data_IF_260527273555
#
_entry.id   IF_260527273555
#
_cell.length_a   1.000
_cell.length_b   1.000
_cell.length_c   1.000
_cell.angle_alpha   90.00
_cell.angle_beta   90.00
_cell.angle_gamma   90.00
#
_symmetry.space_group_name_H-M   'P 1'
#
loop_
_entity.id
_entity.type
_entity.pdbx_description
1 polymer ?
#
# COMPACT_ATOMS: atom_id res chain seq x y z
N UNK A 1 -9.18 32.83 -23.17
CA UNK A 1 -10.11 32.23 -23.65
C UNK A 1 -9.00 30.73 -24.20
N UNK A 2 -7.72 31.03 -25.08
CA UNK A 2 -7.11 29.16 -25.09
C UNK A 2 -6.25 29.07 -23.65
N UNK A 3 -6.24 29.95 -22.66
CA UNK A 3 -5.69 29.32 -21.19
C UNK A 3 -6.67 28.63 -20.31
N UNK A 4 -8.02 29.16 -20.38
CA UNK A 4 -9.12 28.39 -19.62
C UNK A 4 -8.99 26.94 -20.75
N UNK A 5 -8.87 26.75 -22.09
CA UNK A 5 -9.11 25.79 -23.04
C UNK A 5 -7.81 24.51 -22.14
N UNK A 6 -6.57 25.52 -21.82
CA UNK A 6 -5.26 24.62 -21.82
C UNK A 6 -5.80 24.27 -20.38
N UNK A 7 -6.31 25.05 -19.50
CA UNK A 7 -6.60 24.67 -18.18
C UNK A 7 -8.08 23.34 -18.01
N UNK A 8 -8.19 23.42 -18.86
CA UNK A 8 -9.61 22.46 -19.30
C UNK A 8 -8.82 21.25 -19.78
N UNK A 9 -8.14 21.30 -20.72
CA UNK A 9 -6.99 20.16 -21.20
C UNK A 9 -6.40 19.12 -20.49
N UNK A 10 -5.86 20.18 -19.40
CA UNK A 10 -5.07 19.41 -18.24
C UNK A 10 -5.71 19.59 -16.83
N UNK A 11 -7.18 18.96 -16.64
CA UNK A 11 -7.36 18.69 -15.49
C UNK A 11 -8.45 17.23 -16.28
N UNK A 12 -7.38 16.37 -16.03
CA UNK A 12 -7.77 15.05 -16.14
C UNK A 12 -7.34 14.21 -17.14
N UNK A 13 -6.27 14.67 -18.01
CA UNK A 13 -6.07 13.59 -18.73
C UNK A 13 -5.86 12.26 -17.79
N UNK A 14 -6.90 11.09 -17.77
CA UNK A 14 -6.88 9.53 -17.53
C UNK A 14 -5.62 9.15 -18.43
N UNK A 15 -4.13 8.98 -17.83
CA UNK A 15 -3.40 8.40 -19.19
C UNK A 15 -3.76 7.29 -19.22
N UNK A 16 -4.16 7.31 -20.30
CA UNK A 16 -4.78 5.55 -21.37
C UNK A 16 -3.55 5.01 -21.38
N UNK A 17 -3.84 3.93 -20.51
CA UNK A 17 -2.81 2.78 -20.87
C UNK A 17 -3.42 1.45 -20.61
N UNK A 18 -2.59 0.97 -21.80
CA UNK A 18 -2.92 -0.87 -21.81
C UNK A 18 -2.25 -1.81 -21.37
N UNK A 19 -1.14 -1.56 -20.43
CA UNK A 19 -0.27 -2.21 -19.67
C UNK A 19 -0.21 -1.86 -18.10
N UNK A 20 0.27 -2.64 -16.67
CA UNK A 20 0.43 -2.70 -15.77
C UNK A 20 1.83 -3.25 -15.94
N UNK A 21 2.67 -2.89 -15.68
CA UNK A 21 4.25 -3.72 -15.16
C UNK A 21 4.44 -3.27 -13.45
N UNK A 22 4.39 -5.09 -12.85
CA UNK A 22 4.84 -4.95 -11.57
C UNK A 22 6.96 -5.32 -11.60
N UNK A 23 7.62 -4.34 -10.79
CA UNK A 23 9.11 -4.62 -10.72
C UNK A 23 8.99 -4.49 -9.40
N UNK A 24 10.92 -4.50 -9.03
CA UNK A 24 11.09 -4.24 -7.60
C UNK A 24 11.62 -2.56 -8.47
N UNK A 25 11.68 -1.73 -7.19
CA UNK A 25 12.02 -0.26 -7.01
C UNK A 25 13.33 -0.01 -6.73
N UNK A 26 14.10 0.50 -6.75
CA UNK A 26 15.28 1.04 -6.43
C UNK A 26 15.34 2.04 -5.71
N UNK A 27 16.33 2.33 -4.69
CA UNK A 27 16.41 3.20 -3.41
C UNK A 27 15.88 4.59 -4.50
N UNK A 28 16.89 4.79 -5.68
CA UNK A 28 16.59 6.16 -6.13
C UNK A 28 15.76 6.41 -7.13
N UNK A 29 14.81 5.09 -7.49
CA UNK A 29 13.16 5.57 -7.81
C UNK A 29 12.42 5.68 -6.82
N UNK A 30 12.41 5.15 -5.38
CA UNK A 30 11.50 5.65 -4.61
C UNK A 30 11.89 7.23 -4.06
N UNK A 31 13.33 7.64 -4.07
CA UNK A 31 13.38 9.00 -4.10
C UNK A 31 13.00 9.99 -4.70
N UNK A 32 12.90 9.33 -6.43
CA UNK A 32 12.26 10.15 -7.44
C UNK A 32 10.87 10.25 -7.46
N UNK A 33 9.94 9.44 -6.90
CA UNK A 33 8.71 9.81 -6.79
C UNK A 33 8.21 10.63 -5.32
N UNK A 34 9.25 10.72 -4.68
CA UNK A 34 9.06 11.43 -3.17
C UNK A 34 8.91 12.80 -3.22
N UNK A 35 7.76 13.44 -2.64
CA UNK A 35 8.29 14.89 -2.60
C UNK A 35 9.00 15.44 -1.21
N UNK A 36 9.53 14.67 -0.04
CA UNK A 36 9.87 14.66 0.84
C UNK A 36 10.31 13.61 1.65
N UNK A 37 11.20 14.14 3.08
CA UNK A 37 11.23 12.82 3.81
C UNK A 37 10.38 12.83 4.81
N UNK A 38 9.49 12.34 5.73
CA UNK A 38 9.08 12.13 6.78
C UNK A 38 10.01 11.86 8.00
N UNK A 39 10.36 12.96 9.08
CA UNK A 39 10.93 12.76 10.03
C UNK A 39 10.48 12.24 11.31
N UNK A 40 9.34 12.66 11.46
CA UNK A 40 8.37 13.04 12.83
C UNK A 40 7.26 12.05 12.54
N UNK A 41 7.17 11.55 13.58
CA UNK A 41 5.78 10.45 14.26
C UNK A 41 4.58 11.14 13.98
N UNK A 42 4.48 12.35 14.67
CA UNK A 42 3.11 13.24 14.71
C UNK A 42 2.66 13.63 13.28
N UNK A 43 1.25 13.23 13.61
CA UNK A 43 0.27 13.63 12.52
C UNK A 43 -0.30 14.84 12.37
N UNK A 44 -1.13 14.97 13.54
CA UNK A 44 -1.67 16.60 13.46
C UNK A 44 -1.57 17.18 14.78
N UNK A 45 -1.44 18.84 14.82
CA UNK A 45 -1.48 19.32 16.08
C UNK A 45 -3.02 19.20 16.79
N UNK A 46 -3.54 18.58 18.00
CA UNK A 46 -4.18 18.37 18.61
C UNK A 46 -5.03 19.65 19.14
N UNK A 47 -4.69 20.94 18.95
CA UNK A 47 -5.57 22.09 19.73
C UNK A 47 -5.09 22.79 18.00
N UNK A 48 -5.08 22.78 17.29
CA UNK A 48 -4.81 23.62 16.05
C UNK A 48 -5.36 22.35 15.22
N UNK A 49 -5.86 21.17 14.84
CA UNK A 49 -5.78 20.36 13.92
C UNK A 49 -5.72 20.52 12.48
N UNK A 50 -4.23 21.10 12.73
CA UNK A 50 -3.17 21.29 11.45
C UNK A 50 -2.46 20.27 11.24
N UNK A 51 -1.95 19.83 9.99
CA UNK A 51 -0.66 18.89 9.82
C UNK A 51 0.52 19.34 10.71
N UNK A 52 1.17 18.55 11.59
CA UNK A 52 2.49 18.60 11.79
C UNK A 52 3.22 18.80 10.64
N UNK A 53 4.33 19.94 10.76
CA UNK A 53 5.63 19.65 9.81
C UNK A 53 6.45 18.70 9.78
N UNK A 54 7.04 18.03 8.82
CA UNK A 54 7.68 16.41 8.46
C UNK A 54 7.52 15.89 9.53
N UNK A 55 6.31 15.56 9.51
CA UNK A 55 5.04 14.46 10.05
C UNK A 55 4.73 13.68 8.96
N UNK A 56 3.44 12.71 9.13
CA UNK A 56 3.25 11.79 8.54
C UNK A 56 1.87 12.80 7.44
N UNK A 57 1.09 13.74 7.94
CA UNK A 57 0.45 14.69 7.54
C UNK A 57 0.68 15.70 6.52
N UNK A 58 2.10 15.99 6.63
CA UNK A 58 2.63 17.13 6.55
C UNK A 58 2.31 17.99 4.81
N UNK A 59 1.67 19.11 5.72
CA UNK A 59 1.56 20.00 4.45
C UNK A 59 2.19 20.72 3.06
N UNK A 60 3.57 20.64 3.32
CA UNK A 60 5.12 21.34 2.58
C UNK A 60 4.98 19.83 1.80
N UNK A 61 5.20 18.64 2.40
CA UNK A 61 5.20 17.58 1.46
C UNK A 61 4.12 16.40 0.54
N UNK A 62 3.02 16.57 1.17
CA UNK A 62 2.02 16.08 0.12
C UNK A 62 1.10 17.26 -0.25
N UNK A 63 1.26 18.29 -0.02
CA UNK A 63 0.57 20.00 -0.73
C UNK A 63 -0.87 19.92 0.65
N UNK A 64 -1.41 20.83 -0.07
CA UNK A 64 -2.52 21.85 0.88
C UNK A 64 -3.62 20.98 1.51
N UNK A 65 -4.12 21.44 2.36
CA UNK A 65 -5.31 20.64 2.97
C UNK A 65 -6.81 21.19 2.23
N UNK A 66 -6.66 22.77 2.31
CA UNK A 66 -7.75 23.09 1.06
C UNK A 66 -7.43 23.79 -0.63
N UNK A 67 -8.11 23.80 -1.08
CA UNK A 67 -7.94 23.95 -2.59
C UNK A 67 -7.44 25.49 -2.40
N UNK A 68 -6.44 25.32 -2.91
CA UNK A 68 -5.88 26.90 -3.34
C UNK A 68 -5.22 27.60 -2.35
N UNK A 69 -5.09 27.10 -1.21
CA UNK A 69 -4.95 28.06 0.27
C UNK A 69 -3.75 26.79 0.78
N UNK A 70 -2.67 28.05 1.44
CA UNK A 70 -1.74 27.22 2.34
C UNK A 70 -1.78 27.34 3.90
N UNK A 71 -1.11 26.12 4.20
CA UNK A 71 -1.30 26.08 5.48
C UNK A 71 -1.44 27.57 6.22
N UNK A 72 -0.44 28.33 6.03
CA UNK A 72 -0.49 29.48 7.34
C UNK A 72 -1.91 30.59 6.68
N UNK A 73 -2.33 30.66 5.73
CA UNK A 73 -3.59 31.02 4.97
C UNK A 73 -2.86 32.45 4.45
N UNK A 74 -1.69 32.95 4.19
CA UNK A 74 -1.04 33.78 3.48
C UNK A 74 -1.78 34.36 1.83
N UNK A 75 -1.61 33.16 1.29
CA UNK A 75 -2.46 32.80 -0.57
C UNK A 75 -3.58 31.97 0.20
N UNK A 76 -4.72 32.55 -1.06
CA UNK A 76 -5.74 32.05 -1.09
C UNK A 76 -6.29 32.75 -2.60
N UNK A 77 -7.17 31.63 -3.00
CA UNK A 77 -7.42 31.72 -4.16
C UNK A 77 -6.83 31.18 -5.23
N UNK A 78 -7.04 30.90 -6.87
CA UNK A 78 -6.78 30.31 -7.90
C UNK A 78 -5.72 31.30 -7.96
N UNK A 79 -5.10 32.33 -7.69
CA UNK A 79 -4.83 33.36 -8.45
C UNK A 79 -3.19 33.05 -8.33
N UNK A 80 -3.05 32.16 -6.79
CA UNK A 80 -1.42 32.06 -6.65
C UNK A 80 -1.32 30.50 -6.93
N UNK A 81 -1.78 30.00 -8.01
CA UNK A 81 -1.46 28.76 -8.28
C UNK A 81 -0.26 28.48 -8.45
N UNK A 82 0.63 27.69 -7.74
CA UNK A 82 1.56 26.64 -8.24
C UNK A 82 2.75 27.62 -6.93
N UNK A 83 2.40 28.73 -6.71
CA UNK A 83 3.46 29.25 -5.78
C UNK A 83 3.61 28.94 -4.32
N UNK A 84 4.77 28.65 -4.06
CA UNK A 84 4.97 28.01 -3.25
C UNK A 84 5.51 29.02 -1.95
N UNK A 85 4.51 29.02 -0.44
CA UNK A 85 4.26 30.23 0.44
C UNK A 85 5.55 30.29 1.25
N UNK A 86 6.27 31.13 1.07
CA UNK A 86 7.80 31.84 1.95
C UNK A 86 7.66 31.28 3.59
N UNK A 87 6.20 31.58 4.10
CA UNK A 87 5.88 31.47 5.29
C UNK A 87 6.09 29.93 6.06
N UNK A 88 5.42 28.94 5.69
CA UNK A 88 4.71 27.37 5.46
C UNK A 88 5.47 26.71 4.77
N UNK A 89 5.80 26.88 3.49
CA UNK A 89 6.60 25.86 2.68
C UNK A 89 5.57 25.27 1.44
N UNK A 90 4.38 25.66 1.21
CA UNK A 90 3.09 24.75 0.87
C UNK A 90 2.69 25.17 -0.14
N UNK A 91 2.74 24.47 -1.27
CA UNK A 91 2.76 24.88 -2.66
C UNK A 91 0.83 24.94 -2.79
N UNK A 92 0.49 26.01 -3.34
CA UNK A 92 -0.80 26.37 -3.53
C UNK A 92 -1.24 25.71 -4.91
N UNK A 93 -2.22 24.61 -4.61
CA UNK A 93 -2.47 23.72 -5.38
C UNK A 93 -4.25 22.59 -4.60
N UNK A 94 -4.76 21.83 -5.75
CA UNK A 94 -5.17 21.40 -5.18
C UNK A 94 -5.43 20.64 -4.18
N UNK A 95 -6.34 20.37 -3.49
CA UNK A 95 -6.47 19.33 -2.14
C UNK A 95 -5.89 17.96 -2.89
N UNK A 96 -6.53 17.41 -4.10
CA UNK A 96 -6.90 15.99 -4.22
C UNK A 96 -4.94 15.94 -4.85
N UNK A 97 -4.14 16.52 -4.70
CA UNK A 97 -2.47 16.45 -4.56
C UNK A 97 -2.45 15.47 -3.84
N UNK A 98 -3.14 15.46 -2.82
CA UNK A 98 -2.90 14.58 -1.25
C UNK A 98 -2.69 13.04 -1.26
N UNK A 99 -3.38 12.93 -2.31
CA UNK A 99 -4.03 11.64 -2.95
C UNK A 99 -3.18 11.11 -3.33
N UNK A 100 -2.36 11.36 -3.97
CA UNK A 100 -1.05 11.26 -5.65
C UNK A 100 0.17 11.64 -5.03
N UNK A 101 0.83 12.58 -3.98
CA UNK A 101 1.81 12.70 -3.58
C UNK A 101 2.39 11.23 -2.60
N UNK A 102 3.89 11.02 -2.79
CA UNK A 102 4.12 10.26 -2.13
C UNK A 102 5.27 10.79 -1.42
N UNK A 103 6.15 10.13 -0.67
CA UNK A 103 7.14 10.88 0.29
C UNK A 103 7.69 9.55 0.72
N UNK A 104 8.76 9.49 1.70
CA UNK A 104 9.97 8.56 1.84
C UNK A 104 10.21 8.79 3.48
N UNK A 105 11.05 7.40 4.11
CA UNK A 105 11.70 7.13 5.15
C UNK A 105 13.02 6.73 4.84
N UNK A 106 14.16 7.14 5.42
CA UNK A 106 15.66 7.03 4.48
C UNK A 106 15.82 6.13 6.40
N UNK A 107 15.79 4.86 6.54
CA UNK A 107 16.29 4.11 7.48
C UNK A 107 17.32 4.10 7.96
N UNK A 108 18.05 4.30 9.24
CA UNK A 108 19.33 4.46 9.29
C UNK A 108 19.99 2.79 9.41
N UNK A 109 18.96 1.52 9.15
CA UNK A 109 19.86 0.63 9.09
C UNK A 109 18.96 -0.17 7.93
N UNK A 110 19.71 -0.74 6.57
CA UNK A 110 18.65 -1.86 5.69
C UNK A 110 17.71 -2.77 6.11
N UNK A 111 16.37 -2.75 5.88
CA UNK A 111 15.58 -3.80 6.26
C UNK A 111 15.50 -4.70 4.70
N UNK A 112 15.19 -6.01 5.63
CA UNK A 112 15.10 -7.05 4.19
C UNK A 112 12.70 -7.35 4.09
N UNK A 113 12.82 -7.00 3.07
CA UNK A 113 11.35 -6.97 2.67
C UNK A 113 10.73 -8.48 2.67
N UNK A 114 9.68 -8.65 4.05
CA UNK A 114 9.40 -9.58 4.49
C UNK A 114 8.42 -10.74 3.16
N UNK A 115 8.18 -10.08 2.21
CA UNK A 115 7.85 -10.85 1.16
C UNK A 115 8.38 -11.60 0.15
N UNK A 116 9.42 -11.15 0.42
CA UNK A 116 10.95 -11.89 -0.39
C UNK A 116 11.73 -12.93 0.30
N UNK A 117 11.84 -12.40 2.18
CA UNK A 117 11.95 -13.55 2.79
C UNK A 117 11.19 -14.75 2.96
N UNK A 118 9.89 -14.23 3.64
CA UNK A 118 9.08 -15.67 4.15
C UNK A 118 8.34 -16.13 2.87
N UNK A 119 8.31 -16.26 1.77
CA UNK A 119 8.07 -16.58 0.42
C UNK A 119 8.38 -18.24 0.44
N UNK A 120 7.71 -19.09 -0.14
CA UNK A 120 8.05 -20.84 0.31
C UNK A 120 7.94 -21.16 -1.13
N UNK A 121 9.02 -20.83 -2.04
CA UNK A 121 10.30 -20.92 -1.45
C UNK A 121 11.38 -19.31 -1.02
N UNK A 122 11.76 -19.15 -0.45
CA UNK A 122 12.29 -17.98 0.00
C UNK A 122 13.10 -17.51 -1.17
N UNK A 123 12.41 -16.44 -1.58
CA UNK A 123 13.83 -15.93 -2.80
C UNK A 123 14.88 -15.36 -2.60
N UNK A 124 14.94 -14.02 -1.34
CA UNK A 124 16.27 -14.03 -1.30
C UNK A 124 17.43 -15.41 -1.01
N UNK A 125 16.59 -15.99 -0.33
CA UNK A 125 17.29 -17.66 0.25
C UNK A 125 17.59 -18.46 -1.03
N UNK A 126 16.74 -18.71 -2.21
CA UNK A 126 17.24 -18.89 -3.52
C UNK A 126 18.98 -18.62 -4.11
N UNK A 127 18.54 -17.11 -3.67
CA UNK A 127 19.61 -16.41 -4.75
C UNK A 127 20.67 -16.70 -3.84
N UNK A 128 20.79 -16.51 -2.59
CA UNK A 128 22.29 -17.24 -1.95
C UNK A 128 22.60 -18.68 -1.76
N UNK A 129 21.68 -19.49 -1.73
CA UNK A 129 21.45 -20.61 -1.80
C UNK A 129 21.74 -21.00 -0.19
N UNK A 130 21.14 -20.44 0.45
CA UNK A 130 20.57 -20.31 1.95
C UNK A 130 19.06 -20.83 2.91
N UNK A 131 19.33 -21.59 3.67
CA UNK A 131 18.02 -22.33 4.03
C UNK A 131 17.20 -20.59 4.83
N UNK A 132 15.84 -20.88 4.34
CA UNK A 132 15.36 -19.71 5.12
C UNK A 132 15.87 -19.45 6.64
N UNK A 133 15.66 -20.71 7.67
CA UNK A 133 16.66 -20.76 8.65
C UNK A 133 17.44 -19.96 9.39
N UNK A 134 18.40 -20.17 8.56
CA UNK A 134 19.81 -19.30 8.74
C UNK A 134 19.93 -18.17 8.19
N UNK A 135 18.73 -17.27 6.86
CA UNK A 135 18.96 -15.92 6.47
C UNK A 135 18.43 -15.31 7.92
N UNK A 136 17.24 -16.44 8.34
CA UNK A 136 16.40 -15.80 9.45
C UNK A 136 17.09 -15.45 10.71
N UNK A 137 18.32 -16.09 10.93
CA UNK A 137 19.50 -16.15 11.89
C UNK A 137 20.00 -14.85 12.11
N UNK A 138 20.42 -15.00 10.85
CA UNK A 138 21.57 -13.62 10.28
C UNK A 138 20.86 -12.15 10.91
N UNK A 139 19.52 -11.97 10.03
CA UNK A 139 18.29 -11.07 9.91
C UNK A 139 17.93 -10.44 11.55
N UNK A 140 18.26 -11.46 12.22
CA UNK A 140 17.41 -11.20 14.00
C UNK A 140 18.55 -11.41 14.32
N UNK A 141 19.75 -11.09 14.34
CA UNK A 141 20.95 -11.02 15.08
C UNK A 141 21.22 -11.85 15.84
N UNK A 142 20.89 -13.19 15.03
CA UNK A 142 21.29 -14.78 16.15
C UNK A 142 22.63 -15.05 15.69
N UNK A 143 23.08 -15.19 14.48
CA UNK A 143 24.26 -15.61 13.78
C UNK A 143 25.04 -14.23 12.66
N UNK A 144 26.08 -13.87 12.54
CA UNK A 144 26.75 -13.94 11.70
C UNK A 144 26.97 -14.60 10.47
N UNK A 145 27.19 -13.32 9.18
CA UNK A 145 27.50 -14.74 8.03
C UNK A 145 28.76 -13.90 7.44
N UNK A 146 29.71 -14.80 6.95
CA UNK A 146 30.71 -14.23 5.95
C UNK A 146 30.75 -13.89 4.86
N UNK A 147 30.93 -12.53 4.42
CA UNK A 147 30.84 -12.40 3.39
C UNK A 147 31.46 -12.60 2.80
N UNK A 148 33.02 -12.06 2.82
CA UNK A 148 34.22 -11.98 2.15
C UNK A 148 35.37 -13.00 3.64
N UNK A 149 35.91 -14.36 2.69
CA UNK A 149 36.33 -15.18 3.37
C UNK A 149 38.16 -14.91 3.43
N UNK A 150 38.22 -13.77 3.02
CA UNK A 150 39.74 -13.44 2.61
C UNK A 150 40.91 -14.56 2.21
N UNK A 151 42.03 -14.54 2.96
CA UNK A 151 42.60 -16.21 3.06
C UNK A 151 42.71 -17.07 4.03
N UNK A 152 41.44 -17.07 4.66
CA UNK A 152 40.93 -17.71 5.94
C UNK A 152 40.68 -19.12 5.31
N UNK A 153 40.27 -20.23 6.35
CA UNK A 153 39.61 -21.53 6.18
C UNK A 153 38.17 -21.24 6.18
N UNK A 154 37.96 -20.23 6.42
CA UNK A 154 35.91 -19.66 5.84
C UNK A 154 35.64 -19.96 4.86
N UNK A 155 34.40 -19.96 4.75
CA UNK A 155 33.32 -20.29 3.72
C UNK A 155 32.94 -19.39 3.25
N UNK A 156 32.13 -18.55 2.27
CA UNK A 156 31.69 -17.60 1.88
C UNK A 156 30.17 -18.14 2.00
N UNK A 157 29.20 -17.18 3.30
CA UNK A 157 27.60 -17.54 3.42
C UNK A 157 27.77 -18.25 4.62
N UNK A 158 29.14 -18.80 5.10
CA UNK A 158 28.99 -19.20 6.13
C UNK A 158 28.45 -19.07 7.59
N UNK A 159 27.62 -19.64 8.36
CA UNK A 159 27.24 -18.90 9.91
C UNK A 159 28.40 -19.08 10.41
N UNK A 160 28.61 -18.07 11.63
CA UNK A 160 29.05 -18.09 12.64
C UNK A 160 28.46 -17.84 14.08
N UNK A 161 28.59 -18.48 15.37
CA UNK A 161 28.07 -18.20 16.45
C UNK A 161 28.76 -17.06 17.16
N UNK A 162 28.56 -16.54 18.16
CA UNK A 162 29.63 -15.57 18.62
C UNK A 162 30.70 -15.96 19.09
N UNK A 163 31.05 -16.98 19.57
CA UNK A 163 31.91 -18.06 20.10
C UNK A 163 32.79 -18.24 18.73
N UNK A 164 32.33 -18.72 17.93
CA UNK A 164 33.19 -19.03 16.63
C UNK A 164 33.63 -17.88 15.72
N UNK A 165 32.78 -16.54 16.32
CA UNK A 165 33.53 -15.81 15.57
C UNK A 165 34.41 -14.75 16.16
N UNK A 166 34.18 -15.02 17.65
CA UNK A 166 35.62 -14.56 18.45
C UNK A 166 36.87 -15.26 18.26
N UNK A 167 36.61 -16.74 17.89
CA UNK A 167 37.70 -17.62 17.94
C UNK A 167 38.36 -17.20 16.77
N UNK A 168 37.42 -17.09 15.24
CA UNK A 168 38.01 -17.13 14.36
C UNK A 168 38.56 -15.13 13.76
N UNK A 169 38.19 -14.09 14.78
CA UNK A 169 38.73 -13.36 15.38
C UNK A 169 39.99 -13.33 15.79
N UNK A 170 40.76 -14.08 16.99
CA UNK A 170 41.65 -14.62 17.63
C UNK A 170 42.81 -15.10 16.46
N UNK A 171 41.99 -15.96 15.70
CA UNK A 171 43.32 -17.47 14.50
C UNK A 171 43.31 -16.09 13.27
N UNK A 172 42.70 -15.76 12.67
CA UNK A 172 42.59 -14.76 11.62
C UNK A 172 42.64 -13.20 11.46
N UNK A 173 42.35 -12.38 12.62
CA UNK A 173 42.59 -11.59 12.81
C UNK A 173 41.26 -10.29 12.11
N UNK A 174 42.00 -9.24 11.42
CA UNK A 174 41.03 -8.78 10.82
C UNK A 174 40.56 -9.04 9.16
N UNK A 175 41.59 -10.20 8.59
CA UNK A 175 41.61 -10.79 7.52
C UNK A 175 40.33 -11.47 6.60
N UNK A 176 38.95 -11.41 7.47
CA UNK A 176 37.72 -11.63 6.83
C UNK A 176 36.77 -10.63 7.46
N UNK A 177 35.36 -10.98 6.81
CA UNK A 177 34.63 -9.58 6.92
C UNK A 177 33.33 -10.68 7.19
N UNK A 178 33.11 -10.85 8.39
CA UNK A 178 31.36 -11.48 8.63
C UNK A 178 31.03 -10.35 9.70
N UNK A 179 29.80 -10.17 8.74
CA UNK A 179 28.36 -9.52 9.53
C UNK A 179 27.41 -9.89 9.95
N UNK A 180 26.48 -9.44 10.94
CA UNK A 180 25.00 -9.67 10.96
C UNK A 180 24.13 -8.85 10.25
N UNK A 181 22.59 -8.75 10.32
CA UNK A 181 21.57 -8.42 9.80
C UNK A 181 21.11 -8.05 8.49
N UNK A 182 20.48 -7.06 8.16
CA UNK A 182 20.27 -7.31 6.43
C UNK A 182 21.19 -6.55 5.62
N UNK A 183 22.20 -5.62 6.42
CA UNK A 183 22.94 -5.11 5.80
C UNK A 183 24.13 -6.35 5.21
N UNK A 184 23.93 -7.34 5.80
CA UNK A 184 25.08 -8.36 5.52
C UNK A 184 24.49 -9.36 4.57
N UNK A 185 23.08 -9.16 4.50
CA UNK A 185 22.63 -9.88 3.22
C UNK A 185 22.11 -8.92 2.13
N UNK A 186 22.15 -7.69 2.20
CA UNK A 186 22.39 -6.83 0.89
C UNK A 186 23.68 -6.65 0.54
N UNK A 187 24.79 -6.79 0.87
CA UNK A 187 25.98 -6.92 0.71
C UNK A 187 26.42 -8.48 -0.28
N UNK A 188 25.86 -9.43 0.46
CA UNK A 188 25.37 -10.86 -0.24
C UNK A 188 25.25 -10.39 -1.39
N UNK A 189 23.94 -10.04 -1.54
CA UNK A 189 23.44 -10.18 -2.51
C UNK A 189 23.79 -9.32 -4.11
N UNK A 190 24.27 -8.19 -3.42
CA UNK A 190 25.25 -6.98 -4.25
C UNK A 190 26.17 -7.57 -4.94
N UNK A 191 26.94 -8.75 -4.14
CA UNK A 191 28.20 -9.30 -4.69
C UNK A 191 27.79 -10.90 -5.82
N UNK A 192 26.50 -11.00 -5.72
CA UNK A 192 26.38 -11.86 -7.01
C UNK A 192 26.16 -11.31 -8.23
N UNK A 193 27.25 -12.21 -9.31
CA UNK A 193 27.04 -12.11 -10.51
C UNK A 193 25.95 -13.01 -11.06
N UNK A 194 25.05 -12.24 -11.73
CA UNK A 194 24.25 -12.94 -12.19
C UNK A 194 24.65 -13.76 -13.61
N UNK A 195 25.13 -13.11 -14.30
CA UNK A 195 25.78 -13.80 -15.59
C UNK A 195 26.47 -14.99 -15.11
N UNK A 196 27.45 -14.78 -14.54
CA UNK A 196 27.90 -15.99 -14.15
C UNK A 196 27.87 -17.35 -13.60
N UNK A 197 26.77 -17.14 -12.70
CA UNK A 197 25.98 -17.76 -11.95
C UNK A 197 24.70 -18.89 -12.63
N UNK A 198 24.10 -18.04 -13.71
CA UNK A 198 23.73 -18.70 -14.54
C UNK A 198 24.48 -19.44 -15.43
N UNK A 199 25.56 -19.62 -16.00
CA UNK A 199 26.55 -19.95 -16.96
C UNK A 199 26.83 -21.05 -15.63
N UNK A 200 27.49 -21.01 -14.75
CA UNK A 200 27.47 -22.24 -13.42
C UNK A 200 26.77 -23.32 -13.61
N UNK A 201 25.07 -22.79 -13.29
CA UNK A 201 23.88 -23.48 -13.26
C UNK A 201 23.63 -24.30 -13.92
N UNK A 202 23.70 -23.96 -15.75
CA UNK A 202 23.82 -24.24 -16.75
C UNK A 202 24.52 -25.73 -16.82
N UNK A 203 25.52 -25.67 -16.32
CA UNK A 203 26.52 -26.95 -16.78
C UNK A 203 26.24 -27.65 -15.26
N UNK A 204 26.19 -27.40 -14.31
CA UNK A 204 25.57 -28.34 -13.54
C UNK A 204 24.67 -29.10 -13.10
N UNK A 205 23.78 -28.26 -13.90
CA UNK A 205 22.03 -29.29 -14.02
C UNK A 205 22.60 -30.58 -14.92
N UNK A 206 22.87 -30.81 -15.89
CA UNK A 206 23.10 -31.71 -16.53
C UNK A 206 24.44 -32.65 -16.33
N UNK A 207 25.13 -32.17 -15.09
CA UNK A 207 25.63 -33.58 -14.28
C UNK A 207 25.38 -34.28 -12.91
N UNK A 208 24.06 -33.14 -12.96
CA UNK A 208 23.76 -34.01 -11.60
C UNK A 208 22.58 -34.89 -12.13
N UNK A 209 22.80 -36.13 -10.91
CA UNK A 209 22.23 -37.58 -11.10
C UNK A 209 20.79 -37.14 -10.24
N UNK A 210 20.85 -36.55 -9.15
CA UNK A 210 19.97 -36.23 -7.95
C UNK A 210 18.69 -35.67 -8.42
N UNK A 211 17.62 -36.14 -8.73
CA UNK A 211 16.25 -35.44 -9.07
C UNK A 211 15.97 -34.21 -8.30
N UNK A 212 16.42 -34.53 -6.83
CA UNK A 212 15.66 -33.42 -6.03
C UNK A 212 16.72 -32.17 -6.17
N UNK A 213 17.93 -32.35 -6.49
CA UNK A 213 18.85 -31.19 -7.00
C UNK A 213 18.67 -30.48 -7.78
N UNK A 214 18.56 -31.49 -9.18
CA UNK A 214 18.33 -30.78 -10.06
C UNK A 214 16.96 -29.86 -10.10
N UNK A 215 15.69 -30.02 -9.44
CA UNK A 215 14.73 -29.57 -9.13
C UNK A 215 14.96 -28.48 -8.34
N UNK A 216 16.05 -28.20 -7.20
CA UNK A 216 16.51 -27.15 -6.58
C UNK A 216 17.25 -26.06 -7.71
N UNK A 217 17.93 -26.58 -8.78
CA UNK A 217 18.96 -25.94 -8.89
C UNK A 217 18.20 -24.82 -10.15
N UNK A 218 16.95 -25.85 -10.85
CA UNK A 218 16.27 -25.56 -12.05
C UNK A 218 15.61 -24.28 -11.65
N UNK A 219 15.01 -24.43 -10.23
CA UNK A 219 14.30 -22.78 -9.60
C UNK A 219 15.54 -21.92 -9.26
N UNK A 220 16.34 -22.24 -8.80
CA UNK A 220 17.45 -20.65 -8.29
C UNK A 220 17.56 -20.62 -10.23
N UNK A 221 17.94 -21.01 -11.21
CA UNK A 221 18.28 -20.61 -12.21
C UNK A 221 17.15 -19.98 -13.18
N UNK A 222 15.81 -20.29 -12.71
CA UNK A 222 14.46 -19.76 -13.56
C UNK A 222 14.30 -18.31 -12.65
N UNK A 223 14.57 -18.28 -11.41
CA UNK A 223 14.67 -17.32 -10.53
C UNK A 223 15.84 -16.05 -10.69
N UNK A 224 17.35 -16.41 -11.15
CA UNK A 224 18.08 -15.53 -11.94
C UNK A 224 17.95 -14.75 -13.25
N UNK A 225 17.43 -15.38 -14.26
CA UNK A 225 17.07 -15.73 -15.12
C UNK A 225 16.20 -14.55 -15.44
N UNK A 226 15.16 -14.71 -14.48
CA UNK A 226 14.40 -13.81 -14.48
C UNK A 226 14.50 -12.05 -13.93
N UNK A 227 15.79 -12.43 -12.57
CA UNK A 227 16.23 -11.00 -12.84
C UNK A 227 17.14 -10.37 -13.52
N UNK A 228 17.75 -11.11 -13.98
CA UNK A 228 18.59 -10.75 -15.40
C UNK A 228 17.56 -10.22 -16.40
N UNK A 229 16.53 -10.72 -17.02
CA UNK A 229 15.65 -10.18 -18.01
C UNK A 229 14.88 -9.26 -17.91
N UNK A 230 14.57 -8.78 -16.21
CA UNK A 230 13.78 -7.77 -15.93
C UNK A 230 14.26 -6.65 -15.33
N UNK A 231 15.71 -6.68 -15.44
CA UNK A 231 17.03 -5.79 -15.29
C UNK A 231 17.00 -5.28 -14.05
N UNK A 232 16.24 -6.19 -12.66
CA UNK A 232 15.97 -5.57 -11.37
C UNK A 232 17.34 -6.34 -10.89
N UNK A 233 17.69 -5.53 -9.75
CA UNK A 233 18.80 -5.97 -9.01
C UNK A 233 18.74 -6.92 -7.81
N UNK A 234 19.05 -8.08 -7.12
CA UNK A 234 19.00 -8.64 -6.12
C UNK A 234 18.74 -8.04 -5.05
N UNK A 235 19.89 -6.84 -4.83
CA UNK A 235 20.03 -6.42 -3.46
C UNK A 235 18.92 -5.08 -3.40
N UNK A 236 17.89 -4.93 -4.41
CA UNK A 236 16.37 -4.24 -4.28
C UNK A 236 15.43 -4.76 -3.48
N UNK A 237 15.97 -6.16 -3.11
CA UNK A 237 15.01 -7.09 -2.16
C UNK A 237 15.43 -6.64 -0.97
N UNK A 238 16.34 -5.64 -0.36
CA UNK A 238 17.00 -4.73 1.09
C UNK A 238 16.54 -3.63 0.50
N UNK A 239 15.48 -2.97 1.64
CA UNK A 239 15.11 -1.88 1.84
C UNK A 239 15.96 -1.06 2.83
N UNK A 240 16.36 0.44 1.68
CA UNK A 240 17.55 1.27 2.73
C UNK A 240 16.69 2.52 2.59
N UNK A 241 15.14 2.95 1.71
CA UNK A 241 14.36 3.52 1.67
C UNK A 241 13.30 2.92 1.57
N UNK A 242 12.09 3.51 2.51
CA UNK A 242 10.74 2.72 2.82
C UNK A 242 9.78 4.49 1.89
N UNK A 243 9.04 3.70 1.26
CA UNK A 243 8.54 4.71 0.44
C UNK A 243 6.70 4.67 1.50
N UNK A 244 6.20 6.34 1.94
CA UNK A 244 5.29 6.33 2.58
C UNK A 244 4.26 6.96 1.67
N UNK A 245 3.19 6.18 1.83
CA UNK A 245 1.75 6.04 1.10
C UNK A 245 0.92 7.73 1.08
N UNK A 246 0.07 8.14 0.06
CA UNK A 246 -0.47 9.64 0.04
C UNK A 246 -1.13 9.53 1.36
N UNK A 247 -1.26 10.53 2.09
CA UNK A 247 -2.62 11.05 3.44
C UNK A 247 -3.80 10.54 2.81
N UNK A 248 -4.25 10.58 1.96
CA UNK A 248 -5.66 10.62 1.69
C UNK A 248 -6.11 9.04 1.02
N UNK A 249 -5.28 8.37 1.11
CA UNK A 249 -5.03 6.94 1.13
C UNK A 249 -5.19 5.78 2.64
N UNK A 250 -4.34 6.50 3.61
CA UNK A 250 -4.76 6.33 4.97
C UNK A 250 -5.28 7.41 5.71
N UNK A 251 -6.41 7.74 5.84
CA UNK A 251 -7.38 9.19 6.02
C UNK A 251 -7.15 8.93 7.54
N UNK A 252 -7.24 10.44 8.14
CA UNK A 252 -7.38 10.54 9.70
C UNK A 252 -8.56 11.61 9.91
N UNK A 253 -9.93 11.25 10.27
CA UNK A 253 -11.19 11.63 9.76
C UNK A 253 -11.83 12.03 11.53
N UNK A 254 -11.79 13.22 11.55
CA UNK A 254 -12.43 14.06 12.76
C UNK A 254 -13.87 13.18 12.86
N UNK A 255 -14.39 12.17 14.52
CA UNK A 255 -15.21 12.01 14.94
C UNK A 255 -16.02 13.09 15.55
N UNK A 256 -17.09 13.25 15.59
CA UNK A 256 -18.20 13.50 16.96
C UNK A 256 -17.45 13.82 18.68
N UNK A 257 -17.23 14.56 18.75
CA UNK A 257 -16.37 14.85 20.74
C UNK A 257 -15.07 14.83 20.96
N UNK A 258 -14.23 15.33 19.42
CA UNK A 258 -12.77 15.65 19.48
C UNK A 258 -12.23 14.72 19.33
N UNK A 259 -12.86 13.15 18.95
CA UNK A 259 -11.56 12.39 18.72
C UNK A 259 -11.57 12.20 17.07
N UNK A 260 -10.63 11.13 16.94
CA UNK A 260 -10.43 10.52 15.24
C UNK A 260 -10.16 9.41 15.33
N UNK A 261 -10.99 9.20 14.14
CA UNK A 261 -10.73 7.30 13.73
C UNK A 261 -9.19 7.70 12.65
N UNK A 262 -8.79 6.88 12.60
CA UNK A 262 -7.48 6.32 11.56
C UNK A 262 -7.49 5.18 11.25
N UNK A 263 -6.64 5.17 9.90
CA UNK A 263 -6.10 3.86 9.65
C UNK A 263 -5.41 3.46 10.53
N UNK A 264 -5.08 1.68 10.35
CA UNK A 264 -4.31 1.43 11.29
C UNK A 264 -2.73 1.21 10.32
N UNK A 265 -2.89 1.63 9.15
CA UNK A 265 -1.26 2.42 8.42
C UNK A 265 -0.94 3.30 9.15
N UNK A 266 -1.61 4.21 9.44
CA UNK A 266 -1.20 5.15 10.54
C UNK A 266 0.05 5.03 11.47
N UNK A 267 -0.64 4.14 12.74
CA UNK A 267 0.10 3.76 13.40
C UNK A 267 1.56 2.53 13.35
N UNK A 268 1.35 1.60 12.25
CA UNK A 268 2.49 1.25 11.94
C UNK A 268 3.41 2.00 11.20
N UNK A 269 3.08 3.18 10.39
CA UNK A 269 4.02 4.27 10.17
C UNK A 269 4.47 4.80 11.07
N UNK A 270 4.29 5.21 12.62
CA UNK A 270 4.41 5.83 13.75
C UNK A 270 5.82 4.73 14.18
N UNK A 271 5.24 3.62 14.30
CA UNK A 271 6.11 2.96 15.11
C UNK A 271 7.65 2.46 14.49
N UNK A 272 7.39 2.68 13.20
CA UNK A 272 8.86 2.45 11.91
C UNK A 272 9.35 3.80 12.09
N UNK A 273 9.00 5.18 12.43
CA UNK A 273 9.50 6.45 12.32
C UNK A 273 9.96 6.52 13.69
N UNK A 274 9.29 5.91 14.64
CA UNK A 274 10.04 5.90 16.62
C UNK A 274 11.31 4.95 16.75
N UNK A 275 11.12 3.84 16.07
CA UNK A 275 12.64 2.93 15.86
C UNK A 275 13.14 3.39 15.07
N UNK A 276 13.07 3.83 13.65
CA UNK A 276 14.09 4.82 13.19
C UNK A 276 14.84 6.21 13.88
N UNK A 277 14.11 6.93 14.55
CA UNK A 277 14.41 7.84 15.24
C UNK A 277 15.30 7.66 16.29
N UNK A 278 14.93 6.51 16.94
CA UNK A 278 15.95 6.22 18.53
C UNK A 278 17.47 5.37 18.11
N UNK A 279 16.72 4.38 16.52
CA UNK A 279 18.13 3.96 15.69
C UNK A 279 19.03 5.04 15.80
N UNK A 280 18.68 5.73 14.77
CA UNK A 280 19.78 7.04 14.57
C UNK A 280 19.87 7.73 15.49
N UNK A 281 19.41 8.07 16.92
CA UNK A 281 19.86 8.49 17.66
C UNK A 281 21.16 7.79 18.35
N UNK A 282 21.21 6.69 18.61
CA UNK A 282 21.86 5.67 19.46
C UNK A 282 23.17 5.49 18.72
N UNK A 283 22.98 5.42 17.04
CA UNK A 283 24.41 5.13 16.12
C UNK A 283 25.29 6.69 16.74
N UNK A 284 24.68 8.02 16.51
CA UNK A 284 25.23 9.25 16.57
C UNK A 284 25.69 9.54 18.24
N UNK A 285 25.39 8.53 19.10
CA UNK A 285 25.27 8.62 20.22
C UNK A 285 26.64 7.40 20.71
N UNK A 286 26.87 6.90 19.52
CA UNK A 286 27.90 5.35 19.63
C UNK A 286 27.73 4.67 20.82
N UNK A 287 25.85 3.98 20.58
CA UNK A 287 25.65 3.17 22.02
C UNK A 287 26.19 2.12 21.54
N UNK A 288 26.76 1.40 22.87
CA UNK A 288 26.91 -0.27 23.48
C UNK A 288 26.41 -1.31 22.02
N UNK A 289 27.01 -2.15 21.07
CA UNK A 289 26.55 -2.48 20.20
C UNK A 289 25.71 -3.63 20.70
N UNK A 290 25.32 -3.64 21.62
CA UNK A 290 24.05 -5.18 21.80
C UNK A 290 22.78 -4.26 22.03
N UNK A 291 22.88 -2.65 22.12
CA UNK A 291 21.88 -1.85 21.91
C UNK A 291 21.49 -1.89 20.77
N UNK A 292 22.69 -0.97 19.68
CA UNK A 292 21.97 -1.16 18.25
C UNK A 292 21.92 -2.19 17.82
N UNK A 293 22.05 -3.54 17.93
CA UNK A 293 21.51 -4.96 17.40
C UNK A 293 20.19 -4.81 17.59
N UNK A 294 19.71 -4.70 19.11
CA UNK A 294 18.40 -5.07 19.37
C UNK A 294 17.39 -4.05 18.92
N UNK A 295 17.65 -2.74 18.51
CA UNK A 295 17.32 -1.65 18.33
C UNK A 295 16.63 -1.83 16.81
N UNK A 296 18.23 -2.48 15.92
CA UNK A 296 17.86 -2.89 14.59
C UNK A 296 17.25 -3.90 14.20
N UNK A 297 16.99 -5.02 15.31
CA UNK A 297 15.99 -5.87 14.54
C UNK A 297 15.19 -5.55 14.84
N UNK A 298 14.74 -4.44 16.31
CA UNK A 298 12.89 -3.98 16.67
C UNK A 298 12.32 -3.14 14.82
N UNK A 299 13.35 -2.15 13.85
CA UNK A 299 13.41 -1.63 13.34
C UNK A 299 12.67 -2.55 11.98
N UNK A 300 13.64 -4.27 11.69
CA UNK A 300 13.45 -4.47 11.18
C UNK A 300 11.96 -5.69 11.03
N UNK A 301 11.45 -5.81 12.38
CA UNK A 301 10.10 -6.14 13.45
C UNK A 301 8.94 -5.36 12.65
N UNK A 302 9.18 -4.02 12.53
CA UNK A 302 8.27 -2.79 12.73
C UNK A 302 8.01 -2.70 11.03
N UNK A 303 9.01 -2.64 10.28
CA UNK A 303 8.66 -2.68 9.17
C UNK A 303 8.54 -4.00 8.14
N UNK A 304 8.62 -5.19 9.25
CA UNK A 304 7.64 -6.33 9.05
C UNK A 304 6.20 -6.10 9.11
N UNK A 305 5.90 -5.55 10.17
CA UNK A 305 4.11 -5.50 10.27
C UNK A 305 3.51 -4.62 9.62
N UNK A 306 5.05 -3.76 8.80
CA UNK A 306 4.11 -2.75 8.27
C UNK A 306 3.30 -3.42 7.06
N UNK A 307 4.51 -4.12 6.27
CA UNK A 307 4.62 -4.61 5.30
C UNK A 307 3.49 -5.66 4.95
N UNK A 308 3.31 -7.02 6.06
CA UNK A 308 2.41 -7.72 6.55
C UNK A 308 2.42 -8.36 8.07
N UNK A 309 1.52 -7.68 8.63
CA UNK A 309 1.60 -7.83 10.11
C UNK A 309 0.93 -9.37 9.96
N UNK A 310 1.77 -10.13 11.14
CA UNK A 310 1.20 -11.92 12.07
C UNK A 310 2.03 -12.03 10.27
N UNK A 311 2.83 -12.27 9.78
CA UNK A 311 3.84 -13.02 8.56
C UNK A 311 4.96 -13.81 9.43
N UNK A 312 5.13 -13.35 10.09
CA UNK A 312 6.47 -13.53 11.37
C UNK A 312 5.65 -13.94 12.88
N UNK A 313 6.04 -14.43 13.29
CA UNK A 313 5.17 -14.50 14.75
C UNK A 313 3.95 -13.75 14.76
N UNK A 314 3.68 -13.65 16.15
CA UNK A 314 2.58 -12.86 16.31
C UNK A 314 2.49 -11.69 16.14
N UNK A 315 0.93 -11.45 15.77
CA UNK A 315 0.80 -10.02 15.00
C UNK A 315 0.25 -8.77 15.74
N UNK A 316 0.47 -7.87 15.36
CA UNK A 316 0.96 -6.76 16.50
C UNK A 316 -0.55 -6.55 16.43
N UNK A 317 -0.88 -6.06 17.59
CA UNK A 317 -2.48 -5.79 17.81
C UNK A 317 -2.66 -4.28 18.29
N UNK A 318 -3.80 -3.80 18.25
CA UNK A 318 -4.65 -2.26 18.36
C UNK A 318 -4.98 -2.39 19.91
N UNK A 319 -5.50 -1.12 20.16
CA UNK A 319 -5.66 -1.07 21.67
C UNK A 319 -6.78 -2.15 22.16
N UNK A 320 -8.29 -2.74 20.65
CA UNK A 320 -9.04 -3.88 20.96
C UNK A 320 -8.29 -4.88 20.75
N UNK A 321 -6.90 -5.31 21.41
CA UNK A 321 -6.76 -6.89 20.63
C UNK A 321 -6.69 -7.19 19.26
N UNK A 322 -7.21 -6.24 18.43
CA UNK A 322 -7.11 -6.95 16.82
C UNK A 322 -6.03 -6.39 16.48
N UNK A 323 -5.73 -7.26 15.58
CA UNK A 323 -4.73 -7.33 14.55
C UNK A 323 -4.39 -6.09 13.69
N UNK A 324 -3.49 -5.51 13.64
CA UNK A 324 -3.50 -4.25 12.64
C UNK A 324 -3.25 -4.59 11.27
N UNK A 325 -4.09 -3.72 10.44
CA UNK A 325 -4.37 -4.27 8.98
C UNK A 325 -3.09 -3.48 8.61
N UNK A 326 -2.31 -4.26 8.14
CA UNK A 326 -0.76 -3.89 6.85
C UNK A 326 -1.36 -3.43 5.42
N UNK A 327 -0.21 -3.24 5.02
CA UNK A 327 -0.61 -3.01 3.28
C UNK A 327 -0.55 -4.38 2.71
N UNK A 328 0.25 -5.22 2.76
CA UNK A 328 -1.06 -6.96 2.23
C UNK A 328 -1.84 -6.84 2.95
N UNK A 329 -2.46 -6.49 3.41
CA UNK A 329 -4.10 -6.55 3.76
C UNK A 329 -5.44 -5.83 3.19
N UNK A 330 -4.27 -4.36 2.51
CA UNK A 330 -5.24 -3.77 1.98
C UNK A 330 -5.43 -4.65 0.28
N UNK A 331 -4.36 -5.64 -0.07
CA UNK A 331 -4.88 -6.00 -1.34
C UNK A 331 -5.38 -7.08 -1.43
N UNK A 332 -4.88 -7.93 -0.02
CA UNK A 332 -5.40 -9.35 -0.23
C UNK A 332 -6.45 -9.75 0.40
N UNK A 333 -7.29 -10.71 0.35
CA UNK A 333 -8.27 -11.10 1.02
C UNK A 333 -9.31 -10.94 0.86
N UNK A 334 -11.33 -10.93 0.85
CA UNK A 334 -11.89 -10.60 0.84
C UNK A 334 -12.55 -9.47 0.53
N UNK A 335 -11.59 -8.26 2.11
CA UNK A 335 -11.96 -6.60 2.28
C UNK A 335 -10.95 -6.31 1.65
N UNK A 336 -9.78 -6.93 0.53
CA UNK A 336 -8.78 -6.31 0.16
C UNK A 336 -9.19 -5.72 -1.51
N UNK A 337 -8.53 -4.83 -2.00
CA UNK A 337 -8.89 -4.10 -2.75
C UNK A 337 -9.16 -4.49 -4.30
N UNK A 338 -8.39 -5.93 -4.63
CA UNK A 338 -9.15 -6.87 -6.03
C UNK A 338 -10.12 -7.51 -5.74
N UNK A 339 -10.36 -8.10 -4.60
CA UNK A 339 -12.23 -8.64 -4.50
C UNK A 339 -13.19 -7.53 -3.98
N UNK A 340 -12.71 -6.20 -3.17
CA UNK A 340 -13.83 -5.48 -2.85
C UNK A 340 -14.31 -4.28 -3.80
N UNK A 341 -13.26 -3.61 -4.63
CA UNK A 341 -13.29 -2.62 -5.04
C UNK A 341 -12.66 -3.00 -6.39
N UNK A 342 -12.12 -3.76 -7.38
CA UNK A 342 -11.37 -4.19 -8.50
C UNK A 342 -12.76 -5.39 -9.44
N UNK A 343 -13.02 -6.71 -9.16
CA UNK A 343 -13.85 -7.30 -9.27
C UNK A 343 -14.79 -7.26 -9.48
N UNK A 344 -15.75 -6.15 -8.36
CA UNK A 344 -16.76 -6.05 -8.16
C UNK A 344 -16.96 -4.53 -7.60
N UNK A 345 -17.79 -3.60 -7.44
CA UNK A 345 -18.44 -2.45 -6.76
C UNK A 345 -19.33 -2.46 -6.35
N UNK A 346 -20.09 -1.55 -5.30
CA UNK A 346 -20.72 -1.01 -4.81
C UNK A 346 -21.40 -0.63 -5.92
N UNK A 347 -22.50 -0.45 -6.49
CA UNK A 347 -22.79 0.10 -7.11
C UNK A 347 -24.19 1.14 -6.88
N UNK A 348 -24.63 2.34 -7.28
CA UNK A 348 -25.38 3.46 -6.82
C UNK A 348 -26.66 3.06 -7.57
N UNK A 349 -27.90 3.56 -6.76
CA UNK A 349 -29.38 2.79 -7.60
C UNK A 349 -29.34 1.51 -7.00
N UNK A 350 -29.61 0.94 -5.86
CA UNK A 350 -29.38 -0.38 -5.72
C UNK A 350 -29.81 0.20 -4.30
N UNK A 351 -30.84 -1.68 -4.40
CA UNK A 351 -31.33 -1.62 -2.69
C UNK A 351 -31.22 -2.60 -1.91
N UNK A 352 -31.64 -3.12 -0.94
CA UNK A 352 -32.34 -4.45 -0.25
C UNK A 352 -33.10 -4.46 0.15
N UNK A 353 -33.67 -5.73 0.18
CA UNK A 353 -35.03 -5.99 1.32
C UNK A 353 -35.15 -7.52 1.29
N UNK A 354 -36.34 -7.39 2.20
CA UNK A 354 -36.80 -9.06 2.77
C UNK A 354 -37.74 -9.07 1.30
N UNK A 355 -37.68 -10.72 1.07
CA UNK A 355 -38.53 -11.18 -0.17
C UNK A 355 -39.33 -11.75 0.31
N UNK A 356 -40.72 -11.59 0.00
CA UNK A 356 -41.97 -12.43 0.38
C UNK A 356 -42.79 -12.95 -0.74
N UNK A 357 -43.74 -13.50 -0.32
CA UNK A 357 -44.41 -14.14 -1.31
C UNK A 357 -45.84 -13.10 -2.14
N UNK A 358 -46.02 -13.06 -3.68
CA UNK A 358 -46.62 -12.38 -4.17
C UNK A 358 -47.54 -12.91 -4.85
N UNK A 359 -48.81 -13.51 -4.05
CA UNK A 359 -49.70 -14.59 -4.82
C UNK A 359 -51.11 -13.93 -6.32
N UNK A 360 -51.23 -12.60 -6.13
CA UNK A 360 -51.44 -11.53 -6.95
C UNK A 360 -50.82 -11.43 -8.59
N UNK A 361 -49.17 -11.65 -8.36
CA UNK A 361 -48.41 -11.04 -9.16
C UNK A 361 -48.04 -12.30 -10.19
N UNK A 362 -48.06 -12.01 -11.37
CA UNK A 362 -47.34 -12.70 -11.85
C UNK A 362 -45.82 -13.06 -12.47
N UNK A 363 -45.53 -14.11 -12.88
CA UNK A 363 -44.14 -14.56 -12.72
C UNK A 363 -43.11 -13.77 -13.25
N UNK A 364 -43.36 -12.71 -13.79
CA UNK A 364 -42.72 -11.73 -14.83
C UNK A 364 -42.61 -10.40 -13.69
N UNK A 365 -43.43 -10.59 -12.95
CA UNK A 365 -43.83 -9.44 -11.91
C UNK A 365 -43.20 -9.27 -10.41
N UNK A 366 -42.65 -7.79 -10.47
CA UNK A 366 -42.12 -8.33 -8.70
C UNK A 366 -42.99 -6.79 -8.36
N UNK A 367 -42.96 -6.65 -6.94
CA UNK A 367 -44.05 -5.58 -6.04
C UNK A 367 -42.80 -4.86 -5.34
N UNK A 368 -42.36 -3.76 -5.40
CA UNK A 368 -41.34 -2.92 -4.86
C UNK A 368 -42.24 -2.09 -4.05
N UNK A 369 -41.66 -1.65 -2.36
CA UNK A 369 -42.00 -0.61 -1.64
C UNK A 369 -42.04 0.59 -3.15
N UNK A 370 -42.48 1.54 -2.32
CA UNK A 370 -42.94 3.29 -3.23
C UNK A 370 -41.64 3.47 -2.63
N UNK A 371 -41.65 3.87 -1.42
CA UNK A 371 -40.08 4.64 -1.53
C UNK A 371 -38.92 4.26 -1.78
N UNK A 372 -38.68 2.73 -2.00
CA UNK A 372 -37.32 2.32 -2.49
C UNK A 372 -37.62 2.54 -4.18
N UNK A 373 -38.45 1.83 -4.26
CA UNK A 373 -38.64 2.44 -6.01
C UNK A 373 -38.02 4.07 -6.57
N UNK A 374 -38.55 5.05 -5.80
CA UNK A 374 -38.50 6.19 -5.33
C UNK A 374 -36.95 6.86 -5.82
N UNK A 375 -36.22 6.04 -5.13
CA UNK A 375 -34.61 6.08 -4.77
C UNK A 375 -33.69 5.43 -5.85
N UNK A 376 -34.64 4.32 -6.41
CA UNK A 376 -34.05 3.47 -7.54
C UNK A 376 -34.22 4.41 -8.58
N UNK A 377 -35.08 5.00 -9.07
CA UNK A 377 -35.36 5.92 -10.17
C UNK A 377 -35.16 7.25 -10.27
N UNK A 378 -35.00 7.53 -9.17
CA UNK A 378 -34.63 9.32 -9.26
C UNK A 378 -33.64 9.83 -10.68
N UNK A 379 -32.86 9.49 -10.95
CA UNK A 379 -32.51 10.18 -12.41
C UNK A 379 -33.50 10.26 -13.36
N UNK A 380 -33.89 9.26 -13.70
CA UNK A 380 -35.36 8.88 -14.28
C UNK A 380 -36.60 10.09 -13.69
N UNK A 381 -36.83 10.07 -13.01
CA UNK A 381 -37.44 11.01 -12.62
C UNK A 381 -37.26 12.53 -12.55
N UNK A 382 -36.04 13.27 -12.44
CA UNK A 382 -35.75 14.17 -12.70
C UNK A 382 -35.73 14.52 -14.28
N UNK A 383 -35.36 13.70 -14.53
CA UNK A 383 -35.54 14.19 -16.63
C UNK A 383 -36.78 13.93 -16.71
N UNK A 384 -37.59 13.25 -16.20
CA UNK A 384 -39.26 13.37 -16.74
C UNK A 384 -39.70 14.45 -16.57
N UNK A 385 -39.85 15.03 -15.16
CA UNK A 385 -40.07 16.32 -14.26
C UNK A 385 -39.50 17.08 -15.10
N UNK A 386 -38.48 17.27 -15.67
CA UNK A 386 -37.84 18.40 -16.62
C UNK A 386 -38.54 18.63 -17.58
N UNK A 387 -39.04 17.25 -18.54
CA UNK A 387 -38.91 17.25 -20.33
C UNK A 387 -40.88 17.76 -19.90
N UNK A 388 -41.45 17.51 -18.63
CA UNK A 388 -42.98 17.94 -18.70
C UNK A 388 -42.87 19.57 -18.32
N UNK A 389 -42.16 20.10 -17.95
CA UNK A 389 -41.93 21.01 -17.43
C UNK A 389 -42.41 21.61 -15.81
N UNK A 390 -42.73 20.61 -15.34
CA UNK A 390 -42.92 20.66 -13.87
C UNK A 390 -42.03 21.19 -13.13
N UNK A 391 -40.40 21.00 -13.36
CA UNK A 391 -39.48 21.68 -12.98
C UNK A 391 -38.85 22.33 -13.50
N UNK A 392 -38.25 23.30 -13.42
CA UNK A 392 -37.25 24.30 -14.49
C UNK A 392 -35.65 24.20 -13.94
N UNK A 393 -35.16 23.63 -13.10
CA UNK A 393 -34.01 22.87 -12.74
C UNK A 393 -33.91 21.60 -12.07
N UNK A 394 -32.65 20.86 -11.87
CA UNK A 394 -32.57 19.47 -11.49
C UNK A 394 -32.55 20.07 -9.69
N UNK A 395 -32.30 21.27 -10.04
CA UNK A 395 -32.26 21.44 -7.58
C UNK A 395 -34.27 21.63 -7.39
N UNK A 396 -34.64 22.05 -8.33
CA UNK A 396 -36.38 22.08 -8.00
C UNK A 396 -36.97 20.63 -8.20
N UNK A 397 -36.59 19.72 -9.25
CA UNK A 397 -36.52 18.39 -9.08
C UNK A 397 -36.45 17.47 -7.67
N UNK A 398 -35.37 18.26 -7.61
CA UNK A 398 -34.51 17.11 -6.44
C UNK A 398 -35.61 17.78 -4.99
N UNK A 399 -36.11 19.32 -4.58
CA UNK A 399 -36.72 18.95 -4.14
C UNK A 399 -38.25 18.63 -3.81
N UNK A 400 -38.59 18.67 -5.19
CA UNK A 400 -40.02 18.07 -5.24
C UNK A 400 -40.24 16.79 -4.90
N UNK A 401 -38.81 15.98 -4.87
CA UNK A 401 -38.76 14.28 -4.84
C UNK A 401 -38.44 13.93 -3.86
N UNK A 402 -37.97 15.15 -2.78
CA UNK A 402 -37.99 15.07 -1.27
C UNK A 402 -39.25 15.77 -0.75
N UNK A 403 -40.23 16.04 -1.33
CA UNK A 403 -40.99 16.42 -0.13
C UNK A 403 -42.06 15.82 -0.80
N UNK A 404 -42.02 14.42 -1.73
CA UNK A 404 -42.97 13.01 -1.89
C UNK A 404 -44.17 13.62 -2.27
N UNK A 405 -44.18 14.72 -3.90
CA UNK A 405 -45.43 15.24 -4.16
C UNK A 405 -45.92 14.62 -5.27
N UNK A 406 -47.23 14.64 -5.10
CA UNK A 406 -48.58 13.79 -6.14
C UNK A 406 -47.78 13.46 -7.45
N UNK A 407 -47.29 14.31 -7.95
CA UNK A 407 -47.51 14.63 -9.25
C UNK A 407 -45.73 13.68 -9.40
N UNK A 408 -44.88 13.75 -8.30
CA UNK A 408 -43.31 12.55 -8.57
C UNK A 408 -44.02 11.09 -8.73
N UNK A 409 -45.39 10.89 -8.02
CA UNK A 409 -45.76 9.37 -7.82
C UNK A 409 -46.24 8.97 -9.29
N UNK A 410 -47.19 9.84 -9.81
CA UNK A 410 -47.79 9.65 -11.10
C UNK A 410 -46.44 9.51 -12.01
N UNK A 411 -45.26 10.19 -12.27
CA UNK A 411 -44.25 10.28 -12.78
C UNK A 411 -43.45 8.72 -12.88
N UNK A 412 -43.10 8.79 -11.54
CA UNK A 412 -42.78 6.91 -11.03
C UNK A 412 -43.58 6.21 -11.60
N UNK A 413 -44.79 6.03 -11.92
CA UNK A 413 -45.46 4.78 -12.27
C UNK A 413 -45.24 4.94 -13.54
N UNK A 414 -45.31 6.02 -14.63
CA UNK A 414 -44.67 5.78 -15.72
C UNK A 414 -43.52 5.34 -15.77
N UNK A 415 -42.46 5.85 -15.18
CA UNK A 415 -41.04 5.72 -15.36
C UNK A 415 -40.65 3.91 -15.05
N UNK A 416 -41.67 3.39 -14.47
CA UNK A 416 -41.50 1.89 -14.00
C UNK A 416 -41.76 1.04 -15.16
N UNK A 417 -42.93 1.45 -15.57
CA UNK A 417 -43.33 0.83 -16.77
C UNK A 417 -42.34 0.49 -18.31
N UNK A 418 -41.64 1.75 -18.49
CA UNK A 418 -40.77 1.50 -19.42
C UNK A 418 -38.78 0.32 -18.80
N UNK A 419 -38.73 0.61 -17.93
CA UNK A 419 -37.76 0.09 -17.35
C UNK A 419 -37.90 -1.17 -15.99
N UNK A 420 -37.35 -1.98 -16.54
CA UNK A 420 -37.27 -3.60 -15.30
C UNK A 420 -36.29 -3.29 -14.48
N UNK A 421 -36.54 -4.26 -13.38
CA UNK A 421 -35.71 -3.80 -12.30
C UNK A 421 -34.94 -5.52 -12.36
N UNK A 422 -33.93 -5.87 -11.75
CA UNK A 422 -32.95 -6.35 -11.87
C UNK A 422 -32.40 -7.26 -10.73
N UNK A 423 -33.60 -7.88 -10.28
CA UNK A 423 -33.32 -8.77 -8.86
C UNK A 423 -32.37 -10.23 -8.48
N UNK A 424 -31.54 -9.97 -7.74
CA UNK A 424 -30.99 -10.98 -7.09
C UNK A 424 -31.06 -11.28 -5.80
N UNK A 425 -30.74 -12.78 -5.55
CA UNK A 425 -31.28 -13.83 -4.48
C UNK A 425 -29.97 -14.30 -4.17
N UNK A 426 -29.23 -13.66 -2.74
CA UNK A 426 -27.62 -14.68 -2.40
C UNK A 426 -27.93 -15.65 -1.51
N UNK A 427 -27.39 -16.54 -1.83
CA UNK A 427 -25.72 -16.73 -2.62
C UNK A 427 -26.27 -16.82 -4.25
N UNK A 428 -25.63 -15.76 -5.03
CA UNK A 428 -25.88 -15.96 -6.74
C UNK A 428 -24.67 -17.04 -7.00
N UNK A 429 -25.39 -18.66 -7.54
CA UNK A 429 -24.34 -19.45 -7.45
C UNK A 429 -24.65 -19.49 -9.03
N UNK A 430 -25.08 -19.43 -9.72
CA UNK A 430 -25.53 -19.34 -11.75
C UNK A 430 -25.95 -17.84 -12.47
N UNK A 431 -26.33 -17.79 -13.42
CA UNK A 431 -26.59 -16.67 -14.09
C UNK A 431 -28.46 -16.35 -13.35
N UNK A 432 -29.19 -17.23 -13.72
CA UNK A 432 -30.30 -17.36 -13.45
C UNK A 432 -30.64 -17.06 -11.99
N UNK A 433 -29.69 -16.43 -11.23
CA UNK A 433 -29.75 -16.02 -9.35
C UNK A 433 -29.91 -14.62 -9.77
N UNK A 434 -30.05 -14.03 -10.71
CA UNK A 434 -29.61 -12.48 -11.46
C UNK A 434 -31.31 -12.61 -12.47
N UNK A 435 -32.15 -12.35 -12.09
CA UNK A 435 -33.51 -12.02 -13.35
C UNK A 435 -33.91 -10.45 -13.55
N UNK A 436 -34.56 -10.25 -14.64
CA UNK A 436 -35.31 -9.05 -14.55
C UNK A 436 -36.52 -8.90 -14.60
N UNK A 437 -37.14 -8.11 -13.91
CA UNK A 437 -38.85 -8.49 -13.70
C UNK A 437 -39.09 -7.00 -13.63
N UNK A 438 -40.37 -6.68 -14.39
CA UNK A 438 -41.74 -6.06 -14.15
C UNK A 438 -42.14 -5.31 -13.26
#
# INVERSE_FOLDING_TARGET
MKDLLNLLKNQGQIEEFDAIRIGLASPEMIRSWSFGEVKKPETINYRTFKPERDGLFCAKIFGPVKDYECLCGKYKRLKHRGVICEKCGVEVALAKVRRERMAHIELASPVAHIWFLKSLPSRIGLLMDMTLRDIERVLYFESYVVIDPGMTTLEKGQLLNDEQYFEALEEFGDDFDARMGAEAVRELLHAIDLDHEIGRLREEIPQTNSETKIKKLSKRLKLMEAFKDSGNLPEWMVLTVLPVLPPDLRPLVPLDGGRFATSDLNDLYRRVINRNNRLKRLLDLSAPDIIVRNEKRMLQEAVDALLDNGRRGRAITGSNKRPLKSLADMIKGKQGRFRQNLLGKRVDYSGRSVITVGPTLRLHQCGLPKKMALELFKPFIFGKLEMRGLATTIKAAKKMVERELPEVWDVLAEVIREHPVLLNRAPTLHRLGIQAFE
#
